data_IF_611429688635
#
_entry.id   IF_611429688635
#
_cell.length_a   1.000
_cell.length_b   1.000
_cell.length_c   1.000
_cell.angle_alpha   90.00
_cell.angle_beta   90.00
_cell.angle_gamma   90.00
#
_symmetry.space_group_name_H-M   'P 1'
#
loop_
_entity.id
_entity.type
_entity.pdbx_description
1 polymer ?
#
# COMPACT_ATOMS: atom_id res chain seq x y z
N UNK A 1 -20.91 2.84 12.36
CA UNK A 1 -19.43 3.18 12.82
C UNK A 1 -18.87 1.83 12.27
N UNK A 2 -18.38 1.51 11.20
CA UNK A 2 -17.49 0.35 10.83
C UNK A 2 -16.56 0.48 11.80
N UNK A 3 -16.13 -0.87 12.47
CA UNK A 3 -15.58 -1.36 13.61
C UNK A 3 -14.05 -1.37 13.00
N UNK A 4 -13.29 -1.02 12.99
CA UNK A 4 -11.49 -0.85 12.67
C UNK A 4 -10.92 -1.87 14.22
N UNK A 5 -11.58 -3.25 14.00
CA UNK A 5 -10.69 -4.66 14.47
C UNK A 5 -10.45 -5.58 13.98
N UNK A 6 -9.61 -5.34 12.74
CA UNK A 6 -8.79 -6.10 12.34
C UNK A 6 -7.03 -6.01 12.85
N UNK A 7 -6.40 -5.13 13.72
CA UNK A 7 -5.25 -4.96 13.97
C UNK A 7 -5.38 -5.18 15.58
N UNK A 8 -5.93 -5.53 16.30
CA UNK A 8 -5.94 -5.61 18.01
C UNK A 8 -5.88 -7.17 18.45
N UNK A 9 -6.35 -8.12 17.71
CA UNK A 9 -6.44 -9.19 18.17
C UNK A 9 -5.13 -10.18 17.78
N UNK A 10 -4.45 -10.22 17.21
CA UNK A 10 -2.91 -10.84 17.06
C UNK A 10 -1.82 -10.58 17.95
N UNK A 11 -2.21 -10.06 19.43
CA UNK A 11 -0.56 -9.88 20.32
C UNK A 11 -0.68 -11.51 21.19
N UNK A 12 -1.56 -12.28 21.72
CA UNK A 12 -1.70 -13.53 22.22
C UNK A 12 -1.16 -14.49 22.76
N UNK A 13 -0.90 -15.28 20.60
CA UNK A 13 -0.78 -16.39 21.12
C UNK A 13 0.28 -16.66 19.72
N UNK A 14 1.12 -17.36 19.97
CA UNK A 14 2.59 -18.12 18.96
C UNK A 14 3.24 -17.77 18.03
N UNK A 15 4.19 -17.85 18.31
CA UNK A 15 5.76 -17.63 16.79
C UNK A 15 5.49 -16.56 16.18
N UNK A 16 6.46 -15.91 16.60
CA UNK A 16 7.41 -14.89 15.65
C UNK A 16 6.76 -15.87 14.14
N UNK A 17 6.44 -15.28 13.31
CA UNK A 17 6.70 -15.76 11.56
C UNK A 17 7.60 -15.12 11.01
N UNK A 18 8.44 -15.76 10.00
CA UNK A 18 9.57 -14.88 9.72
C UNK A 18 8.61 -13.82 8.78
N UNK A 19 10.17 -12.38 8.84
CA UNK A 19 9.57 -11.27 8.36
C UNK A 19 8.59 -11.63 7.42
N UNK A 20 9.06 -12.19 5.91
CA UNK A 20 8.20 -12.80 5.03
C UNK A 20 6.51 -12.87 5.33
N UNK A 21 6.53 -13.02 6.32
CA UNK A 21 4.92 -13.39 6.61
C UNK A 21 4.12 -11.94 6.72
N UNK A 22 4.95 -10.81 7.30
CA UNK A 22 4.14 -9.80 7.35
C UNK A 22 4.10 -9.04 6.08
N UNK A 23 5.17 -9.19 5.26
CA UNK A 23 5.44 -8.45 4.01
C UNK A 23 5.45 -8.99 2.68
N UNK A 24 4.92 -9.00 1.80
CA UNK A 24 5.13 -9.41 0.54
C UNK A 24 6.55 -9.09 0.29
N UNK A 25 7.04 -9.83 -0.35
CA UNK A 25 8.51 -9.17 -1.13
C UNK A 25 8.42 -8.18 -2.08
N UNK A 26 9.54 -7.40 -2.22
CA UNK A 26 9.37 -5.95 -2.91
C UNK A 26 9.76 -6.94 -4.30
N UNK A 27 8.69 -6.48 -5.97
CA UNK A 27 9.38 -6.69 -7.34
C UNK A 27 10.40 -7.04 -7.41
N UNK A 28 10.91 -8.16 -8.23
CA UNK A 28 12.44 -8.38 -8.35
C UNK A 28 13.10 -6.81 -9.19
N UNK A 29 14.19 -6.54 -8.61
CA UNK A 29 14.63 -5.26 -8.63
C UNK A 29 14.45 -4.10 -8.37
N UNK A 30 13.24 -4.29 -7.29
CA UNK A 30 12.79 -2.79 -6.89
C UNK A 30 12.88 -2.65 -5.72
N UNK A 31 13.85 -1.50 -5.28
CA UNK A 31 14.07 -0.54 -3.94
C UNK A 31 13.16 0.06 -3.43
N UNK A 32 13.34 0.38 -2.04
CA UNK A 32 12.28 1.90 -1.72
C UNK A 32 12.44 2.54 -2.29
N UNK A 33 13.73 3.43 -2.97
CA UNK A 33 13.71 4.68 -3.80
C UNK A 33 13.03 4.49 -5.08
N UNK A 34 13.08 3.24 -5.72
CA UNK A 34 12.21 3.12 -7.12
C UNK A 34 11.03 2.89 -6.70
N UNK A 35 10.36 2.64 -5.91
CA UNK A 35 9.15 2.49 -5.04
C UNK A 35 8.34 3.83 -4.65
N UNK A 36 9.23 4.63 -4.38
CA UNK A 36 9.12 6.13 -3.91
C UNK A 36 8.86 6.86 -5.27
N UNK A 37 10.08 6.92 -6.21
CA UNK A 37 9.56 7.29 -6.97
C UNK A 37 8.32 6.99 -7.89
N UNK A 38 8.23 5.97 -8.09
CA UNK A 38 6.92 5.20 -8.59
C UNK A 38 5.34 6.01 -7.84
N UNK A 39 5.95 5.92 -6.79
CA UNK A 39 4.23 6.57 -5.87
C UNK A 39 4.29 8.17 -6.00
N UNK A 40 5.36 8.77 -6.54
CA UNK A 40 5.50 10.38 -6.91
C UNK A 40 4.71 10.39 -8.24
N UNK A 41 5.30 9.42 -9.24
CA UNK A 41 4.92 9.39 -10.62
C UNK A 41 3.41 9.39 -10.61
N UNK A 42 2.56 8.02 -9.74
CA UNK A 42 1.33 8.31 -9.55
C UNK A 42 0.35 9.11 -9.08
N UNK A 43 1.41 9.98 -8.20
CA UNK A 43 0.72 11.50 -8.36
C UNK A 43 0.07 12.55 -9.13
N UNK A 44 1.18 12.04 -10.18
CA UNK A 44 0.73 12.49 -11.49
C UNK A 44 0.14 12.19 -12.38
N UNK A 45 0.03 10.63 -12.45
CA UNK A 45 -1.03 9.87 -13.25
C UNK A 45 -2.37 9.62 -13.35
N UNK A 46 -2.81 9.80 -11.83
CA UNK A 46 -4.21 9.97 -11.18
C UNK A 46 -4.71 11.79 -12.17
N UNK A 47 -4.09 12.13 -12.27
CA UNK A 47 -4.58 13.70 -13.20
C UNK A 47 -4.90 13.49 -14.56
N UNK A 48 -4.56 12.19 -14.88
CA UNK A 48 -4.71 12.01 -16.83
C UNK A 48 -5.40 11.44 -17.05
N UNK A 49 -6.44 11.88 -17.80
CA UNK A 49 -7.55 11.25 -18.20
C UNK A 49 -7.69 9.98 -18.81
N UNK A 50 -8.18 8.84 -18.65
CA UNK A 50 -8.37 7.81 -19.03
C UNK A 50 -7.15 6.37 -18.88
N UNK A 51 -6.45 7.01 -17.60
CA UNK A 51 -5.19 6.58 -17.41
C UNK A 51 -5.53 5.24 -16.35
N UNK A 52 -6.70 4.60 -16.21
CA UNK A 52 -6.53 3.84 -14.63
C UNK A 52 -5.87 2.40 -15.27
N UNK A 53 -5.63 1.62 -16.36
CA UNK A 53 -4.70 0.90 -16.39
C UNK A 53 -3.15 1.21 -15.79
N UNK A 54 -2.94 2.43 -16.19
CA UNK A 54 -1.12 2.66 -15.80
C UNK A 54 -1.52 3.06 -14.24
N UNK A 55 -2.00 3.31 -13.69
CA UNK A 55 -2.60 3.93 -11.81
C UNK A 55 -2.77 2.21 -11.43
N UNK A 56 -3.51 1.33 -12.35
CA UNK A 56 -3.55 -0.04 -11.93
C UNK A 56 -2.16 -0.76 -11.49
N UNK A 57 -1.48 -0.80 -12.28
CA UNK A 57 -0.20 -1.31 -12.55
C UNK A 57 0.58 -0.76 -11.59
N UNK A 58 0.94 0.32 -11.30
CA UNK A 58 1.71 1.28 -10.30
C UNK A 58 0.88 1.07 -8.79
N UNK A 59 -0.27 0.76 -8.95
CA UNK A 59 -0.43 0.34 -7.52
C UNK A 59 -0.20 -1.30 -7.36
N UNK A 60 -0.49 -2.23 -8.13
CA UNK A 60 0.01 -3.52 -8.03
C UNK A 60 1.61 -3.40 -7.68
N UNK A 61 2.28 -2.66 -8.04
CA UNK A 61 3.69 -2.67 -7.75
C UNK A 61 4.17 -2.48 -6.94
N UNK A 62 3.29 -1.19 -6.26
CA UNK A 62 3.76 -0.23 -4.90
C UNK A 62 3.30 -1.01 -3.84
N UNK A 63 2.51 -2.47 -4.11
CA UNK A 63 1.43 -2.61 -2.75
C UNK A 63 1.96 -3.06 -1.71
N UNK A 64 3.57 -3.35 -1.60
CA UNK A 64 4.63 -4.23 -1.18
C UNK A 64 4.97 -2.98 -0.09
N UNK A 65 5.43 -1.66 -0.65
CA UNK A 65 5.71 -0.74 0.05
C UNK A 65 4.74 -0.04 1.12
N UNK A 66 3.60 0.40 0.27
CA UNK A 66 2.06 0.29 1.06
C UNK A 66 2.16 -0.24 2.11
N UNK A 67 2.04 -1.37 2.35
CA UNK A 67 2.07 -2.41 3.60
C UNK A 67 2.89 -1.97 4.60
N UNK A 68 4.04 -1.78 4.11
CA UNK A 68 5.00 -1.48 5.16
C UNK A 68 4.97 -0.25 6.12
N UNK A 69 4.80 0.64 5.43
CA UNK A 69 4.27 1.82 5.50
C UNK A 69 2.80 2.34 6.77
N UNK A 70 1.94 1.22 6.42
CA UNK A 70 1.13 1.02 7.44
C UNK A 70 1.39 0.17 8.44
N UNK A 71 1.95 -0.71 8.28
CA UNK A 71 2.43 -2.01 9.65
C UNK A 71 3.26 -0.94 10.31
N UNK A 72 4.65 -0.06 9.70
CA UNK A 72 5.71 0.07 10.53
C UNK A 72 5.35 1.58 11.22
N UNK A 73 4.40 2.38 10.53
CA UNK A 73 4.37 3.92 10.40
C UNK A 73 2.85 4.32 11.74
N UNK A 74 1.88 3.30 11.08
CA UNK A 74 0.33 3.19 11.80
C UNK A 74 0.04 4.74 11.42
N UNK A 75 0.24 5.20 9.94
CA UNK A 75 -0.09 6.72 9.61
C UNK A 75 -1.59 6.87 9.60
N UNK A 76 -1.85 7.77 10.42
CA UNK A 76 -3.34 8.65 9.94
C UNK A 76 -3.66 8.41 9.08
N UNK A 77 -5.44 8.03 8.89
CA UNK A 77 -5.63 8.64 7.48
C UNK A 77 -5.87 9.57 6.64
N UNK A 78 -6.01 10.61 7.36
CA UNK A 78 -5.31 11.73 6.84
C UNK A 78 -4.48 11.57 5.82
N UNK A 79 -3.31 11.61 6.31
CA UNK A 79 -2.08 11.54 5.85
C UNK A 79 -1.41 10.52 5.18
N UNK A 80 -1.87 9.08 5.48
CA UNK A 80 -2.12 7.81 4.40
C UNK A 80 -2.71 8.09 3.09
N UNK A 81 -3.88 8.83 3.30
CA UNK A 81 -4.77 9.36 2.38
C UNK A 81 -4.16 10.30 0.83
N UNK A 82 -3.49 10.95 1.94
CA UNK A 82 -2.52 12.34 0.85
C UNK A 82 -1.13 11.59 0.25
N UNK A 83 -0.92 10.78 0.95
CA UNK A 83 0.55 9.52 0.38
C UNK A 83 -0.19 8.78 -1.10
N UNK A 84 -1.58 8.24 -0.85
CA UNK A 84 -2.10 7.41 -1.65
C UNK A 84 -3.44 7.85 -2.11
N UNK A 85 -3.85 8.47 -2.47
CA UNK A 85 -5.13 8.63 -3.70
C UNK A 85 -5.55 8.43 -4.08
N UNK A 86 -4.63 7.38 -5.19
CA UNK A 86 -5.02 6.17 -6.07
C UNK A 86 -6.32 5.10 -5.06
N UNK A 87 -6.19 5.13 -4.10
CA UNK A 87 -6.82 4.03 -3.25
C UNK A 87 -8.42 4.50 -3.16
N UNK A 88 -8.13 5.74 -3.01
CA UNK A 88 -9.62 6.59 -2.84
C UNK A 88 -10.85 6.86 -4.48
N UNK A 89 -10.00 6.69 -5.31
CA UNK A 89 -10.59 7.32 -6.54
C UNK A 89 -10.84 5.50 -7.56
N UNK A 90 -9.27 4.81 -7.34
CA UNK A 90 -10.13 3.18 -8.05
C UNK A 90 -10.98 2.24 -7.38
N UNK A 91 -11.72 1.80 -8.32
CA UNK A 91 -12.19 0.37 -7.22
C UNK A 91 -11.15 -0.86 -7.74
N UNK A 92 -10.48 -0.61 -6.15
CA UNK A 92 -9.98 -1.47 -5.92
C UNK A 92 -10.28 -3.03 -5.55
N UNK A 93 -10.32 -4.15 -6.79
CA UNK A 93 -10.97 -5.36 -6.37
C UNK A 93 -9.80 -6.16 -5.53
N UNK A 94 -10.37 -6.71 -4.30
CA UNK A 94 -9.79 -7.19 -3.78
C UNK A 94 -9.76 -8.48 -4.23
N UNK A 95 -9.07 -9.34 -5.05
CA UNK A 95 -8.57 -10.63 -5.17
C UNK A 95 -7.98 -11.43 -4.17
#
# INVERSE_FOLDING_TARGET
MFHLNCVKTIRHHNANPPFSTFYPSFPTGANLESLEKERLELLTDIRIRNNNRVIADKMAHTFAYRRQEVVNQEPGIKDFKDRWPALFQQKEVII
#
